data_IF_204705035252
#
_entry.id   IF_204705035252
#
_cell.length_a   1.000
_cell.length_b   1.000
_cell.length_c   1.000
_cell.angle_alpha   90.00
_cell.angle_beta   90.00
_cell.angle_gamma   90.00
#
_symmetry.space_group_name_H-M   'P 1'
#
loop_
_entity.id
_entity.type
_entity.pdbx_description
1 polymer ?
#
# COMPACT_ATOMS: atom_id res chain seq x y z
N UNK A 1 -28.54 -14.12 -7.03
CA UNK A 1 -27.58 -12.93 -6.99
C UNK A 1 -26.51 -13.77 -7.52
N UNK A 2 -25.66 -13.00 -8.75
CA UNK A 2 -24.82 -13.69 -9.35
C UNK A 2 -23.67 -13.33 -8.70
N UNK A 3 -22.24 -14.02 -9.27
CA UNK A 3 -21.21 -13.10 -8.40
C UNK A 3 -20.98 -11.67 -9.25
N UNK A 4 -20.71 -10.70 -8.93
CA UNK A 4 -20.25 -9.47 -9.01
C UNK A 4 -19.02 -9.77 -9.82
N UNK A 5 -18.81 -8.77 -10.91
CA UNK A 5 -17.55 -8.79 -11.64
C UNK A 5 -17.32 -7.61 -11.13
N UNK A 6 -15.50 -7.84 -10.43
CA UNK A 6 -14.88 -7.04 -9.88
C UNK A 6 -13.87 -6.40 -10.65
N UNK A 7 -13.49 -6.48 -11.68
CA UNK A 7 -12.18 -6.21 -12.39
C UNK A 7 -12.87 -4.61 -13.01
N UNK A 8 -11.71 -4.09 -12.82
CA UNK A 8 -11.84 -2.67 -12.55
C UNK A 8 -11.94 -2.25 -14.67
N UNK A 9 -12.81 -1.38 -14.72
CA UNK A 9 -13.11 -1.13 -16.62
C UNK A 9 -14.30 -1.95 -16.86
N UNK A 10 -14.31 -3.05 -15.90
CA UNK A 10 -15.38 -4.16 -16.41
C UNK A 10 -16.87 -3.73 -16.76
N UNK A 11 -17.59 -4.94 -17.09
CA UNK A 11 -19.15 -4.92 -16.89
C UNK A 11 -19.77 -3.98 -15.73
N UNK A 12 -19.38 -4.45 -14.88
CA UNK A 12 -19.79 -3.61 -13.38
C UNK A 12 -19.41 -2.26 -13.63
N UNK A 13 -18.37 -1.57 -14.11
CA UNK A 13 -18.03 -0.48 -13.85
C UNK A 13 -18.90 1.01 -14.93
N UNK A 14 -19.77 -0.03 -16.10
CA UNK A 14 -20.09 0.51 -17.09
C UNK A 14 -21.69 0.54 -16.04
N UNK A 15 -21.85 -0.48 -15.40
CA UNK A 15 -23.34 0.14 -14.61
C UNK A 15 -23.18 0.83 -13.31
N UNK A 16 -22.23 0.78 -13.01
CA UNK A 16 -21.52 2.25 -11.64
C UNK A 16 -21.90 3.67 -12.85
N UNK A 17 -21.58 3.73 -13.58
CA UNK A 17 -21.77 5.39 -14.56
C UNK A 17 -23.10 5.39 -14.73
N UNK A 18 -23.75 4.33 -15.06
CA UNK A 18 -25.20 4.55 -15.26
C UNK A 18 -26.10 4.74 -14.28
N UNK A 19 -25.40 4.25 -13.28
CA UNK A 19 -26.59 4.42 -11.73
C UNK A 19 -26.11 5.61 -11.08
N UNK A 20 -24.76 6.38 -11.90
CA UNK A 20 -24.61 7.84 -11.10
C UNK A 20 -23.32 7.52 -9.94
N UNK A 21 -22.73 6.51 -10.10
CA UNK A 21 -22.06 5.93 -8.56
C UNK A 21 -20.69 6.24 -8.88
N UNK A 22 -20.70 7.09 -10.31
CA UNK A 22 -18.90 7.42 -10.42
C UNK A 22 -18.41 8.84 -10.39
N UNK A 23 -17.80 9.35 -9.23
CA UNK A 23 -17.36 10.37 -9.08
C UNK A 23 -18.32 10.92 -8.17
N UNK A 24 -19.63 10.18 -7.34
CA UNK A 24 -20.75 10.44 -6.78
C UNK A 24 -20.10 11.85 -6.09
N UNK A 25 -21.53 12.32 -5.78
CA UNK A 25 -21.95 13.43 -4.47
C UNK A 25 -21.83 12.68 -3.19
N UNK A 26 -20.43 12.45 -2.72
CA UNK A 26 -20.00 12.06 -1.06
C UNK A 26 -21.11 12.99 -0.04
N UNK A 27 -21.53 12.09 1.00
CA UNK A 27 -21.82 13.23 1.98
C UNK A 27 -20.64 14.30 2.59
N UNK A 28 -20.47 15.58 2.30
CA UNK A 28 -19.67 16.43 3.10
C UNK A 28 -20.37 16.57 4.67
N UNK A 29 -19.94 16.80 5.59
CA UNK A 29 -20.24 17.67 6.82
C UNK A 29 -20.23 19.33 6.23
N UNK A 30 -21.49 20.42 6.87
CA UNK A 30 -20.76 21.69 7.28
C UNK A 30 -20.10 21.84 8.46
N UNK A 31 -18.69 22.12 8.02
CA UNK A 31 -17.85 22.64 8.64
C UNK A 31 -17.49 24.42 8.51
N UNK A 32 -17.31 25.17 9.17
CA UNK A 32 -16.95 26.32 8.98
C UNK A 32 -15.44 26.28 8.41
N UNK A 33 -15.39 27.77 7.53
CA UNK A 33 -13.57 27.20 6.53
C UNK A 33 -12.64 27.57 7.44
N UNK A 34 -12.83 28.40 8.52
CA UNK A 34 -11.88 28.85 9.23
C UNK A 34 -11.36 27.18 10.37
N UNK A 35 -12.25 26.92 10.84
CA UNK A 35 -12.16 25.48 11.73
C UNK A 35 -11.87 24.34 10.53
N UNK A 36 -11.93 24.21 9.53
CA UNK A 36 -11.90 23.21 8.63
C UNK A 36 -10.18 23.41 8.35
N UNK A 37 -9.42 24.94 8.01
CA UNK A 37 -8.21 25.22 7.69
C UNK A 37 -7.36 25.11 9.02
N UNK A 38 -8.16 24.92 10.29
CA UNK A 38 -7.21 25.20 11.46
C UNK A 38 -6.88 23.07 11.25
N UNK A 39 -8.31 22.65 10.75
CA UNK A 39 -8.05 21.06 11.33
C UNK A 39 -6.80 20.04 9.86
N UNK A 40 -6.70 20.81 8.86
CA UNK A 40 -6.34 20.84 7.70
C UNK A 40 -4.73 21.32 7.66
N UNK A 41 -3.62 21.72 9.14
CA UNK A 41 -2.74 22.23 9.38
C UNK A 41 -1.76 21.40 9.53
N UNK A 42 -0.46 21.09 8.42
CA UNK A 42 0.55 20.51 7.96
C UNK A 42 1.63 21.08 8.76
N UNK A 43 2.68 20.09 9.75
CA UNK A 43 3.48 20.55 10.43
C UNK A 43 4.85 19.27 10.49
N UNK A 44 5.85 19.98 9.85
CA UNK A 44 6.93 19.39 9.12
C UNK A 44 7.47 18.96 10.69
N UNK A 45 7.73 19.49 11.71
CA UNK A 45 8.00 18.91 13.07
C UNK A 45 7.73 17.54 12.91
N UNK A 46 5.90 17.77 13.72
CA UNK A 46 5.54 16.45 13.78
C UNK A 46 5.73 15.22 12.99
N UNK A 47 5.14 15.61 11.67
CA UNK A 47 5.62 14.74 10.62
C UNK A 47 7.32 14.10 11.08
N UNK A 48 8.11 14.75 11.44
CA UNK A 48 9.54 14.18 11.02
C UNK A 48 9.75 13.98 12.02
N UNK A 49 9.40 14.24 13.31
CA UNK A 49 9.67 13.26 14.84
C UNK A 49 8.53 11.93 14.44
N UNK A 50 7.69 11.70 14.21
CA UNK A 50 6.93 10.45 13.53
C UNK A 50 7.80 9.51 12.67
N UNK A 51 8.41 10.18 12.09
CA UNK A 51 9.17 9.37 10.53
C UNK A 51 10.36 8.88 11.85
N UNK A 52 11.23 10.06 11.76
CA UNK A 52 12.35 9.43 12.73
C UNK A 52 11.99 8.71 14.18
N UNK A 53 10.88 8.31 14.91
CA UNK A 53 11.25 7.44 15.91
C UNK A 53 10.99 6.12 14.92
N UNK A 54 10.05 5.89 13.90
CA UNK A 54 10.27 4.53 13.22
C UNK A 54 11.14 4.29 12.75
N UNK A 55 11.81 4.87 11.99
CA UNK A 55 13.40 5.08 11.58
C UNK A 55 14.12 4.21 12.65
N UNK A 56 14.18 4.94 13.79
CA UNK A 56 14.66 4.77 14.69
C UNK A 56 14.86 3.54 15.21
N UNK A 57 13.41 3.01 15.52
CA UNK A 57 13.14 1.40 15.89
C UNK A 57 13.02 0.53 15.04
N UNK A 58 12.91 1.11 13.70
CA UNK A 58 13.70 0.15 12.35
C UNK A 58 15.29 0.06 13.02
N UNK A 59 16.08 0.70 12.39
CA UNK A 59 17.59 0.65 13.17
C UNK A 59 17.56 -0.15 14.46
N UNK A 60 17.06 0.13 15.53
CA UNK A 60 17.40 -0.23 16.65
C UNK A 60 16.90 -2.07 16.53
N UNK A 61 15.70 -1.92 16.07
CA UNK A 61 15.27 -3.64 16.45
C UNK A 61 16.36 -4.33 14.79
N UNK A 62 16.70 -4.08 14.01
CA UNK A 62 17.48 -4.19 13.14
C UNK A 62 18.95 -4.63 13.43
N UNK A 63 19.44 -4.04 13.84
CA UNK A 63 20.58 -4.09 14.60
C UNK A 63 20.57 -5.08 15.77
N UNK A 64 19.44 -5.12 16.31
CA UNK A 64 18.82 -6.44 17.46
C UNK A 64 18.61 -7.60 17.02
N UNK A 65 18.62 -7.63 15.55
CA UNK A 65 18.17 -8.31 14.44
C UNK A 65 19.06 -9.52 14.19
N UNK A 66 20.13 -8.45 14.27
CA UNK A 66 21.72 -9.19 13.68
C UNK A 66 22.06 -9.69 15.29
N UNK A 67 22.37 -9.20 16.16
CA UNK A 67 23.11 -9.57 17.43
C UNK A 67 22.62 -10.70 17.86
N UNK A 68 21.25 -11.14 17.54
CA UNK A 68 20.38 -12.73 17.89
C UNK A 68 20.50 -13.61 16.83
N UNK A 69 20.70 -13.12 15.68
CA UNK A 69 21.71 -13.94 14.81
C UNK A 69 21.89 -15.36 14.88
N UNK A 70 20.75 -16.55 14.60
CA UNK A 70 21.79 -17.79 14.90
C UNK A 70 20.80 -18.38 16.18
N UNK A 71 20.50 -17.38 17.06
CA UNK A 71 19.73 -17.77 18.15
C UNK A 71 18.14 -17.60 18.02
N UNK A 72 17.59 -18.37 19.35
CA UNK A 72 15.80 -18.12 19.58
C UNK A 72 15.47 -16.86 19.75
N UNK A 73 16.22 -15.73 20.30
CA UNK A 73 15.88 -14.61 20.22
C UNK A 73 16.14 -13.73 19.08
N UNK A 74 16.24 -13.88 18.18
CA UNK A 74 15.90 -13.40 16.68
C UNK A 74 14.85 -13.47 15.81
N UNK A 75 13.64 -14.43 16.69
CA UNK A 75 12.36 -14.89 16.08
C UNK A 75 11.38 -13.51 16.94
N UNK A 76 11.67 -13.20 17.99
CA UNK A 76 10.41 -12.30 18.75
C UNK A 76 11.30 -11.18 18.00
N UNK A 77 12.97 -10.66 18.11
CA UNK A 77 13.08 -9.66 17.49
C UNK A 77 12.72 -9.16 16.20
N UNK A 78 12.95 -10.35 15.26
CA UNK A 78 12.15 -10.22 13.59
C UNK A 78 10.76 -10.05 13.53
N UNK A 79 9.95 -10.70 14.76
CA UNK A 79 8.56 -10.26 14.20
C UNK A 79 8.44 -8.35 14.87
N UNK A 80 8.76 -8.18 15.62
CA UNK A 80 8.57 -6.43 16.17
C UNK A 80 9.41 -5.93 14.44
N UNK A 81 10.40 -6.25 14.24
CA UNK A 81 10.85 -5.21 12.89
C UNK A 81 9.99 -5.53 11.78
N UNK A 82 9.62 -6.71 11.64
CA UNK A 82 8.58 -6.84 10.67
C UNK A 82 6.93 -6.17 10.68
N UNK A 83 6.77 -5.79 11.94
CA UNK A 83 5.20 -4.75 12.28
C UNK A 83 5.76 -3.66 12.34
N UNK A 84 7.20 -3.22 12.21
CA UNK A 84 7.46 -1.86 12.03
C UNK A 84 7.87 -1.69 10.54
N UNK A 85 8.06 -3.10 9.82
CA UNK A 85 8.53 -2.59 8.40
C UNK A 85 7.52 -2.62 7.29
N UNK A 86 6.58 -3.95 7.37
CA UNK A 86 5.37 -4.47 6.90
C UNK A 86 4.48 -3.81 7.50
N UNK A 87 3.80 -3.56 8.65
CA UNK A 87 2.45 -2.98 8.80
C UNK A 87 2.52 -1.39 9.24
N UNK A 88 3.43 -0.97 9.89
CA UNK A 88 3.13 0.65 10.04
C UNK A 88 3.75 1.11 8.81
N UNK A 89 4.48 1.24 7.72
CA UNK A 89 4.84 1.42 6.63
C UNK A 89 3.49 2.19 5.70
N UNK A 90 2.18 1.09 6.32
CA UNK A 90 1.26 1.44 5.46
C UNK A 90 0.85 2.84 5.75
N UNK A 91 0.40 3.15 6.90
CA UNK A 91 0.16 4.77 7.15
C UNK A 91 1.27 5.62 6.52
N UNK A 92 2.24 5.26 6.54
CA UNK A 92 3.19 6.07 5.79
C UNK A 92 3.42 6.37 4.16
N UNK A 93 2.83 5.28 4.01
CA UNK A 93 2.63 5.35 2.43
C UNK A 93 1.65 6.12 2.08
N UNK A 94 0.26 5.78 2.89
CA UNK A 94 -1.05 6.15 2.94
C UNK A 94 -1.32 8.01 3.00
N UNK A 95 -0.67 8.54 4.39
CA UNK A 95 -0.93 10.25 4.99
C UNK A 95 0.07 10.68 3.37
N UNK A 96 1.26 10.07 3.32
CA UNK A 96 2.34 10.73 2.02
C UNK A 96 1.91 10.66 1.11
N UNK A 97 1.19 9.55 0.91
CA UNK A 97 0.73 9.55 -0.59
C UNK A 97 -0.10 10.85 -0.78
N UNK A 98 -1.22 10.46 -0.30
CA UNK A 98 -2.53 11.97 -0.24
C UNK A 98 -1.51 13.44 0.11
N UNK A 99 -0.32 13.44 0.17
CA UNK A 99 1.04 14.53 0.61
C UNK A 99 0.27 15.64 1.56
N UNK A 100 -0.83 14.66 2.43
CA UNK A 100 -1.40 15.26 3.74
C UNK A 100 -0.29 15.90 5.26
N UNK A 101 1.00 14.48 5.44
CA UNK A 101 1.73 14.83 6.53
C UNK A 101 2.48 16.25 6.58
N UNK A 102 3.27 16.06 5.51
CA UNK A 102 4.23 17.40 5.46
C UNK A 102 4.16 18.56 4.72
N UNK A 103 4.26 19.23 5.49
CA UNK A 103 3.91 20.82 4.60
C UNK A 103 5.05 20.90 3.31
N UNK A 104 6.25 20.14 3.87
CA UNK A 104 7.05 20.54 2.82
C UNK A 104 6.71 19.29 1.67
N UNK A 105 6.13 19.76 0.26
CA UNK A 105 5.27 18.94 -0.57
C UNK A 105 6.70 17.40 -0.48
N UNK A 106 7.93 17.69 -1.02
CA UNK A 106 8.85 16.31 -1.22
C UNK A 106 9.36 15.64 -0.50
N UNK A 107 9.19 16.26 0.97
CA UNK A 107 9.20 14.83 2.18
C UNK A 107 8.16 14.00 2.07
N UNK A 108 6.47 14.15 1.26
CA UNK A 108 5.93 13.11 1.71
C UNK A 108 6.38 12.30 0.18
N UNK A 109 6.74 12.78 -0.66
CA UNK A 109 6.95 11.88 -2.04
C UNK A 109 8.37 10.90 -1.23
N UNK A 110 9.25 11.37 -0.91
CA UNK A 110 10.70 10.34 -0.11
C UNK A 110 10.00 9.58 0.52
N UNK A 111 9.10 9.98 1.12
CA UNK A 111 8.45 8.76 2.24
C UNK A 111 7.57 8.02 1.92
N UNK A 112 6.54 8.31 0.94
CA UNK A 112 6.19 7.51 0.17
C UNK A 112 6.82 6.47 -0.37
N UNK A 113 7.68 7.13 -1.43
CA UNK A 113 8.40 6.13 -1.83
C UNK A 113 8.83 5.36 -1.41
N UNK A 114 9.88 5.05 0.09
CA UNK A 114 10.29 4.36 0.90
C UNK A 114 9.34 3.42 1.35
N UNK A 115 7.94 4.12 2.09
CA UNK A 115 6.94 3.02 2.97
C UNK A 115 6.22 2.23 1.52
N UNK A 116 6.15 2.67 0.03
CA UNK A 116 5.09 1.89 -1.08
C UNK A 116 6.70 0.56 -1.14
N UNK A 117 7.86 0.95 -1.56
CA UNK A 117 8.78 -0.36 -1.30
C UNK A 117 8.46 -1.37 -0.36
N UNK A 118 8.12 -0.81 1.20
CA UNK A 118 8.16 -1.77 2.39
C UNK A 118 7.07 -2.54 1.72
N UNK A 119 5.67 -1.83 1.96
CA UNK A 119 4.69 -2.44 1.71
C UNK A 119 4.14 -3.67 0.63
N UNK A 120 5.25 -3.43 -0.26
CA UNK A 120 5.46 -3.93 -1.77
C UNK A 120 4.15 -3.58 -2.30
N UNK A 121 4.46 -2.10 -2.55
CA UNK A 121 3.34 -2.11 -3.75
C UNK A 121 3.87 -1.27 -4.86
N UNK A 122 3.66 -0.91 -5.99
CA UNK A 122 3.96 -0.01 -7.22
C UNK A 122 3.48 1.33 -6.79
N UNK A 123 4.34 2.27 -6.54
CA UNK A 123 4.27 3.38 -5.75
C UNK A 123 3.45 4.24 -6.76
N UNK A 124 3.44 4.46 -8.12
CA UNK A 124 2.77 5.07 -8.71
C UNK A 124 1.13 4.93 -9.58
N UNK A 125 1.17 3.84 -9.48
CA UNK A 125 0.01 2.92 -9.94
C UNK A 125 -0.35 2.82 -8.53
N UNK A 126 -0.18 2.70 -7.60
CA UNK A 126 -0.86 2.80 -5.81
C UNK A 126 -1.10 4.23 -5.96
N UNK A 127 -1.02 5.30 -6.45
CA UNK A 127 -0.91 6.75 -6.25
C UNK A 127 -2.39 7.14 -6.84
N UNK A 128 -2.70 6.84 -8.11
CA UNK A 128 -4.23 6.45 -8.81
C UNK A 128 -4.87 5.97 -8.91
N UNK A 129 -4.74 4.33 -8.24
CA UNK A 129 -5.56 3.83 -7.51
C UNK A 129 -6.30 3.81 -6.36
N UNK A 130 -5.05 4.86 -5.56
CA UNK A 130 -5.52 5.02 -4.51
C UNK A 130 -7.00 6.40 -4.18
N UNK A 131 -5.85 7.32 -5.07
CA UNK A 131 -7.15 8.55 -5.31
C UNK A 131 -8.14 8.22 -5.87
N UNK A 132 -8.30 7.12 -7.19
CA UNK A 132 -9.76 6.37 -7.58
C UNK A 132 -10.59 5.44 -5.92
N UNK A 133 -9.67 4.92 -5.53
CA UNK A 133 -10.17 4.50 -4.41
C UNK A 133 -11.36 5.55 -3.11
N UNK A 134 -10.72 6.73 -2.90
CA UNK A 134 -11.20 7.93 -2.38
C UNK A 134 -12.44 8.37 -2.92
N UNK A 135 -12.61 8.37 -4.41
CA UNK A 135 -13.48 8.92 -5.30
C UNK A 135 -14.58 8.05 -5.36
N UNK A 136 -14.26 6.66 -5.42
CA UNK A 136 -15.53 5.58 -6.01
C UNK A 136 -15.26 4.32 -5.04
N UNK A 137 -15.01 4.95 -3.60
CA UNK A 137 -15.01 4.16 -2.80
C UNK A 137 -16.06 2.66 -2.44
N UNK A 138 -15.63 0.89 -2.43
CA UNK A 138 -16.43 0.44 -2.61
C UNK A 138 -17.72 0.17 -3.61
N UNK A 139 -17.25 1.10 -4.68
CA UNK A 139 -17.88 1.19 -6.07
C UNK A 139 -17.14 -0.21 -6.77
N UNK A 140 -18.09 -1.30 -7.13
CA UNK A 140 -17.65 -2.33 -8.05
C UNK A 140 -17.33 -2.24 -9.19
N UNK A 141 -15.60 -2.45 -9.77
CA UNK A 141 -15.99 -2.50 -10.79
C UNK A 141 -14.81 -0.94 -11.03
N UNK A 142 -15.38 -0.09 -10.40
CA UNK A 142 -14.20 1.39 -10.39
C UNK A 142 -12.65 0.95 -9.15
N UNK A 143 -13.14 0.72 -8.07
CA UNK A 143 -12.53 0.45 -6.81
C UNK A 143 -11.91 -0.43 -6.88
N UNK A 144 -10.11 -0.42 -7.20
CA UNK A 144 -9.64 -1.50 -7.41
C UNK A 144 -8.76 -2.02 -6.20
N UNK A 145 -9.15 -1.16 -5.24
CA UNK A 145 -8.38 -1.42 -3.46
C UNK A 145 -10.09 -2.29 -2.37
N UNK A 146 -10.87 -2.59 -3.45
CA UNK A 146 -11.87 -3.89 -2.42
C UNK A 146 -10.95 -4.64 -2.32
N UNK A 147 -10.35 -4.66 -1.39
CA UNK A 147 -9.54 -6.25 -0.39
C UNK A 147 -10.11 -7.33 -0.08
N UNK A 148 -12.32 -6.74 0.85
CA UNK A 148 -12.66 -8.31 0.91
C UNK A 148 -13.61 -8.22 0.34
N UNK A 149 -13.66 -8.86 -1.20
CA UNK A 149 -14.55 -8.97 -2.06
C UNK A 149 -16.00 -9.85 -1.50
N UNK A 150 -16.91 -9.92 -2.18
CA UNK A 150 -17.88 -10.90 -1.84
C UNK A 150 -17.65 -12.42 -2.19
N UNK A 151 -17.84 -13.18 -1.59
CA UNK A 151 -17.58 -14.78 -1.79
C UNK A 151 -16.24 -14.73 -2.15
N UNK A 152 -15.64 -14.41 -1.83
CA UNK A 152 -13.74 -14.88 -1.22
C UNK A 152 -13.56 -15.72 -0.42
N UNK A 153 -13.21 -17.07 -0.46
CA UNK A 153 -13.04 -17.79 1.07
C UNK A 153 -12.09 -17.63 1.64
N UNK A 154 -12.36 -17.34 2.91
CA UNK A 154 -11.95 -16.50 4.15
C UNK A 154 -10.12 -17.30 4.67
N UNK A 155 -10.09 -18.68 3.89
CA UNK A 155 -8.36 -18.83 3.83
C UNK A 155 -7.70 -18.08 2.83
N UNK A 156 -8.17 -17.36 2.22
CA UNK A 156 -7.42 -16.22 1.47
C UNK A 156 -7.03 -15.24 2.21
N UNK A 157 -7.85 -14.71 3.00
CA UNK A 157 -7.46 -13.66 3.74
C UNK A 157 -6.54 -14.31 5.14
N UNK A 158 -6.39 -15.11 5.48
CA UNK A 158 -5.53 -15.60 6.56
C UNK A 158 -4.35 -15.79 5.38
N UNK A 159 -4.04 -16.14 4.35
CA UNK A 159 -3.07 -16.05 3.40
C UNK A 159 -2.26 -14.58 3.41
N UNK A 160 -3.43 -13.95 3.43
CA UNK A 160 -3.18 -12.46 2.86
C UNK A 160 -2.11 -11.69 4.31
N UNK A 161 -2.44 -12.21 5.60
CA UNK A 161 -1.61 -11.83 6.69
C UNK A 161 -0.22 -11.96 6.67
N UNK A 162 0.13 -12.99 5.81
CA UNK A 162 1.68 -13.26 5.24
C UNK A 162 1.87 -12.63 3.72
N UNK A 163 1.04 -12.36 2.93
CA UNK A 163 1.26 -11.56 1.97
C UNK A 163 1.57 -12.18 0.55
N UNK A 164 1.23 -13.64 0.78
CA UNK A 164 1.49 -14.26 0.01
C UNK A 164 1.24 -14.21 -1.89
N UNK A 165 -0.55 -13.73 -1.51
CA UNK A 165 -0.99 -13.63 -3.29
C UNK A 165 -0.83 -11.92 -3.78
N UNK A 166 -0.67 -11.26 -2.32
CA UNK A 166 -0.61 -9.93 -2.74
C UNK A 166 0.50 -9.50 -2.77
N UNK A 167 1.63 -9.95 -2.40
CA UNK A 167 3.18 -9.48 -2.98
C UNK A 167 3.62 -9.94 -3.81
N UNK A 168 3.04 -11.47 -4.32
CA UNK A 168 3.20 -11.87 -5.56
C UNK A 168 2.47 -10.92 -6.93
N UNK A 169 1.17 -10.53 -6.68
CA UNK A 169 0.40 -10.18 -7.94
C UNK A 169 1.32 -8.18 -7.69
N UNK A 170 1.61 -7.86 -6.92
CA UNK A 170 2.19 -6.51 -7.02
C UNK A 170 3.92 -6.80 -7.47
N UNK A 171 4.95 -7.88 -7.23
CA UNK A 171 5.82 -7.89 -7.92
C UNK A 171 5.74 -8.54 -9.63
N UNK A 172 5.08 -9.59 -9.87
CA UNK A 172 4.39 -9.39 -11.21
C UNK A 172 3.92 -8.12 -11.86
N UNK A 173 3.36 -7.02 -11.06
CA UNK A 173 2.84 -5.66 -11.59
C UNK A 173 4.37 -5.02 -11.70
N UNK A 174 5.53 -4.87 -10.86
CA UNK A 174 6.81 -4.31 -11.09
C UNK A 174 7.42 -4.70 -12.13
N UNK A 175 7.41 -6.66 -12.22
CA UNK A 175 7.95 -6.65 -13.84
C UNK A 175 7.44 -6.20 -14.57
N UNK A 176 6.37 -6.45 -15.19
CA UNK A 176 5.24 -5.48 -16.39
C UNK A 176 5.50 -4.51 -16.32
N UNK A 177 5.40 -3.81 -15.35
CA UNK A 177 6.03 -1.78 -15.52
C UNK A 177 7.12 -1.92 -15.80
N UNK A 178 8.09 -2.47 -15.20
CA UNK A 178 9.25 -2.55 -15.70
C UNK A 178 10.17 -2.36 -17.57
N UNK A 179 9.23 -3.41 -18.04
CA UNK A 179 9.21 -3.40 -19.53
C UNK A 179 8.41 -2.41 -20.34
N UNK A 180 7.71 -1.60 -19.54
CA UNK A 180 6.64 -0.80 -20.10
C UNK A 180 5.66 -1.28 -20.10
N UNK A 181 5.24 -2.79 -19.79
CA UNK A 181 3.97 -3.25 -20.32
C UNK A 181 2.42 -2.82 -19.09
N UNK A 182 1.78 -2.12 -19.28
CA UNK A 182 1.09 -1.55 -18.38
C UNK A 182 -0.54 -2.46 -18.51
N UNK A 183 -0.67 -2.85 -17.55
CA UNK A 183 -2.29 -3.78 -18.09
C UNK A 183 -3.41 -2.73 -18.33
N UNK A 184 -4.79 -3.47 -18.81
CA UNK A 184 -5.59 -2.34 -18.94
C UNK A 184 -6.70 -1.93 -17.54
N UNK A 185 -6.84 -2.54 -16.59
CA UNK A 185 -7.15 -1.93 -15.32
C UNK A 185 -5.82 -0.91 -14.98
N UNK A 186 -4.94 -0.82 -14.59
CA UNK A 186 -3.89 -0.14 -14.29
C UNK A 186 -4.26 1.08 -15.29
N UNK A 187 -4.14 0.84 -16.83
CA UNK A 187 -4.42 2.40 -17.89
C UNK A 187 -5.94 3.09 -17.07
N UNK A 188 -6.43 2.05 -16.71
CA UNK A 188 -8.42 2.89 -16.38
C UNK A 188 -7.69 3.68 -15.32
N UNK A 189 -7.31 3.74 -14.44
CA UNK A 189 -7.19 4.60 -13.28
C UNK A 189 -6.05 5.44 -13.59
N UNK A 190 -4.91 4.89 -14.31
CA UNK A 190 -3.31 6.04 -13.49
C UNK A 190 -3.64 6.61 -15.21
N UNK A 191 -3.64 8.16 -15.37
CA UNK A 191 -3.03 9.05 -16.70
C UNK A 191 -1.82 8.69 -17.06
N UNK A 192 -2.01 8.76 -18.63
CA UNK A 192 -1.03 7.84 -19.69
C UNK A 192 -0.10 8.79 -19.38
N UNK A 193 0.72 10.00 -18.79
CA UNK A 193 1.28 10.62 -18.97
C UNK A 193 2.51 10.55 -17.52
N UNK A 194 1.94 9.71 -16.84
CA UNK A 194 2.64 9.10 -15.57
C UNK A 194 2.88 8.12 -15.54
N UNK A 195 2.39 7.23 -16.94
CA UNK A 195 3.23 5.36 -16.82
C UNK A 195 4.70 5.18 -17.00
N UNK A 196 4.99 5.90 -17.46
CA UNK A 196 6.74 6.24 -17.29
C UNK A 196 7.38 6.38 -15.92
N UNK A 197 6.51 6.97 -14.94
CA UNK A 197 7.22 7.15 -13.46
C UNK A 197 7.17 5.70 -13.38
N UNK A 198 6.05 4.94 -13.71
CA UNK A 198 5.74 3.87 -12.96
C UNK A 198 6.83 2.29 -13.21
N UNK A 199 7.53 2.87 -14.71
CA UNK A 199 7.82 1.71 -15.07
C UNK A 199 9.46 1.91 -14.88
N UNK A 200 9.96 3.31 -14.69
CA UNK A 200 11.13 3.95 -13.67
C UNK A 200 11.29 3.45 -12.37
N UNK A 201 10.32 3.83 -11.84
CA UNK A 201 9.82 3.31 -9.86
C UNK A 201 9.62 1.48 -9.79
N UNK A 202 9.59 1.00 -10.94
CA UNK A 202 9.51 -0.41 -11.26
C UNK A 202 11.23 -0.82 -11.09
N UNK A 203 11.74 -0.15 -12.06
CA UNK A 203 13.23 -0.45 -12.35
C UNK A 203 13.84 -0.86 -10.88
N UNK A 204 13.65 0.50 -10.64
CA UNK A 204 14.39 1.40 -9.20
C UNK A 204 14.28 -0.43 -8.25
N UNK A 205 12.99 -0.14 -7.69
CA UNK A 205 12.51 -1.58 -6.70
C UNK A 205 12.75 -2.55 -7.81
N UNK A 206 12.91 -3.29 -8.26
CA UNK A 206 13.81 -4.62 -8.89
C UNK A 206 14.98 -4.43 -8.96
N UNK A 207 15.73 -3.56 -8.77
CA UNK A 207 17.30 -3.15 -8.64
C UNK A 207 17.57 -3.63 -7.16
N UNK A 208 16.51 -2.79 -6.20
CA UNK A 208 16.97 -2.91 -5.04
C UNK A 208 16.79 -4.21 -4.62
N UNK A 209 15.20 -5.24 -4.93
CA UNK A 209 15.15 -6.16 -4.87
C UNK A 209 16.69 -7.18 -5.28
N UNK A 210 17.05 -7.26 -6.23
CA UNK A 210 18.22 -8.09 -6.57
C UNK A 210 19.39 -7.61 -5.86
N UNK A 211 19.34 -6.86 -5.96
CA UNK A 211 20.93 -6.00 -4.76
C UNK A 211 20.54 -7.00 -3.78
N UNK A 212 19.60 -7.17 -2.74
CA UNK A 212 19.43 -7.68 -1.55
C UNK A 212 19.47 -9.54 -2.28
N UNK A 213 18.89 -9.82 -2.49
CA UNK A 213 18.98 -11.31 -2.89
C UNK A 213 20.87 -11.42 -3.45
N UNK A 214 21.09 -10.84 -4.10
CA UNK A 214 22.62 -10.83 -4.76
C UNK A 214 23.79 -10.88 -3.17
N UNK A 215 23.32 -9.80 -2.64
CA UNK A 215 24.09 -9.79 -1.19
C UNK A 215 24.12 -10.94 -0.31
N UNK A 216 22.47 -11.29 -0.58
CA UNK A 216 22.17 -12.33 0.23
C UNK A 216 23.17 -14.10 -0.27
N UNK A 217 23.12 -13.95 -1.39
CA UNK A 217 24.13 -15.13 -2.38
C UNK A 217 25.81 -14.56 -1.78
N UNK A 218 25.98 -13.45 -1.98
CA UNK A 218 27.41 -13.26 -1.29
C UNK A 218 28.07 -13.45 -0.30
N UNK A 219 27.01 -13.06 0.61
CA UNK A 219 27.18 -13.47 2.06
C UNK A 219 26.87 -15.33 2.67
N UNK A 220 26.15 -16.19 1.54
CA UNK A 220 25.48 -17.13 1.90
C UNK A 220 24.69 -17.36 3.00
N UNK A 221 24.00 -16.22 3.33
CA UNK A 221 23.07 -16.00 4.21
C UNK A 221 21.72 -15.41 3.86
N UNK A 222 20.51 -15.97 4.19
CA UNK A 222 19.22 -15.13 3.69
C UNK A 222 18.84 -13.90 5.32
N UNK A 223 20.23 -13.52 5.84
CA UNK A 223 19.48 -12.77 6.68
C UNK A 223 19.77 -11.24 6.39
N UNK A 224 20.03 -11.11 5.20
CA UNK A 224 19.68 -9.66 3.88
C UNK A 224 18.24 -9.52 4.08
N UNK A 225 17.65 -10.73 3.71
CA UNK A 225 16.11 -11.02 2.98
C UNK A 225 15.90 -10.49 4.28
N UNK A 226 16.27 -11.15 5.42
CA UNK A 226 15.04 -10.48 6.80
C UNK A 226 15.03 -9.11 7.05
N UNK A 227 16.05 -8.28 6.51
CA UNK A 227 15.61 -7.01 6.73
C UNK A 227 15.07 -5.82 5.55
N UNK A 228 14.74 -6.25 4.14
CA UNK A 228 14.39 -6.05 3.22
C UNK A 228 13.55 -6.92 2.51
N UNK A 229 12.70 -6.90 1.88
CA UNK A 229 11.44 -8.18 0.65
C UNK A 229 11.16 -9.20 1.65
N UNK A 230 11.54 -9.68 3.11
CA UNK A 230 10.42 -10.40 3.53
C UNK A 230 9.84 -10.16 4.59
N UNK A 231 10.36 -8.86 5.27
CA UNK A 231 9.36 -8.03 6.20
C UNK A 231 7.92 -7.95 5.33
N UNK A 232 7.90 -7.54 4.15
CA UNK A 232 6.58 -7.20 3.43
C UNK A 232 5.79 -8.37 3.48
N UNK A 233 5.91 -9.72 3.73
CA UNK A 233 5.16 -10.77 3.88
C UNK A 233 5.04 -11.11 5.19
N UNK A 234 5.95 -11.49 6.13
CA UNK A 234 6.14 -11.53 7.46
C UNK A 234 5.41 -10.49 8.72
N UNK A 235 6.11 -9.20 8.47
CA UNK A 235 5.41 -8.17 8.92
C UNK A 235 3.95 -7.65 8.77
N UNK A 236 3.39 -8.39 7.58
CA UNK A 236 1.83 -7.53 7.33
C UNK A 236 1.09 -7.88 8.08
N UNK A 237 0.64 -9.28 8.63
CA UNK A 237 -0.69 -9.28 9.14
C UNK A 237 -0.86 -8.11 9.95
N UNK A 238 -0.71 -7.34 10.83
CA UNK A 238 -1.09 -6.17 11.61
C UNK A 238 -1.78 -5.04 10.81
N UNK A 239 -1.36 -4.75 9.80
CA UNK A 239 -1.91 -4.06 8.61
C UNK A 239 -3.25 -4.71 7.86
N UNK A 240 -2.91 -5.88 7.50
CA UNK A 240 -4.13 -6.83 7.49
C UNK A 240 -5.63 -6.61 8.11
N UNK A 241 -4.91 -7.04 9.41
CA UNK A 241 -6.31 -6.77 10.83
C UNK A 241 -6.57 -5.40 10.85
N UNK A 242 -6.01 -4.60 10.17
CA UNK A 242 -6.39 -3.35 10.11
C UNK A 242 -7.78 -3.07 8.97
N UNK A 243 -7.08 -3.31 7.87
CA UNK A 243 -7.47 -2.88 7.14
C UNK A 243 -9.27 -3.73 6.53
N UNK A 244 -8.92 -5.31 7.63
CA UNK A 244 -10.55 -5.94 7.77
C UNK A 244 -11.70 -4.82 8.05
N UNK A 245 -10.61 -3.91 9.35
CA UNK A 245 -11.80 -3.25 10.03
C UNK A 245 -12.44 -1.85 9.29
N UNK A 246 -11.53 -1.63 8.52
CA UNK A 246 -12.00 -0.19 7.16
C UNK A 246 -13.13 -0.63 6.60
N UNK A 247 -13.22 -2.05 5.95
CA UNK A 247 -14.35 -1.98 4.86
C UNK A 247 -14.96 -3.14 4.64
N UNK A 248 -14.53 -4.18 5.25
CA UNK A 248 -15.08 -5.62 5.04
C UNK A 248 -16.42 -5.80 5.86
N UNK A 249 -17.28 -6.12 5.04
CA UNK A 249 -18.62 -5.96 5.34
C UNK A 249 -19.57 -5.07 5.04
N UNK A 250 -18.88 -3.48 4.70
CA UNK A 250 -19.73 -2.62 3.91
C UNK A 250 -20.61 -3.09 2.53
N UNK A 251 -21.89 -2.28 2.89
CA UNK A 251 -22.54 -2.36 1.70
C UNK A 251 -21.73 -1.80 0.36
N UNK A 252 -21.49 -2.68 -0.75
CA UNK A 252 -20.99 -2.61 -2.13
C UNK A 252 -22.18 -1.64 -3.35
N UNK A 253 -21.74 -0.65 -3.91
CA UNK A 253 -22.19 0.10 -5.09
C UNK A 253 -23.42 1.47 -3.97
N UNK A 254 -22.62 1.32 -3.31
CA UNK A 254 -24.07 2.37 -1.98
C UNK A 254 -23.03 3.60 -1.62
N UNK A 255 -23.74 4.37 -1.53
CA UNK A 255 -23.39 6.26 -1.47
C UNK A 255 -24.07 6.67 -0.28
N UNK A 256 -23.33 7.59 0.66
CA UNK A 256 -23.60 7.54 2.13
C UNK A 256 -25.03 8.24 2.65
N UNK A 257 -25.93 8.26 1.25
CA UNK A 257 -27.27 8.94 1.56
C UNK A 257 -28.55 7.94 1.30
#
# INVERSE_FOLDING_TARGET
>A
MGMRDYTVGGPSAALAAERGLVDADWFKPKIERDVMRQLMQRNNLWAGLHIASWLAALVLFGWLGHQTWGTWWAIPVFVVYGVLYGSMSDSRWHECGHRTAFRTKWLNDVVYYIASFMVFREPESWRWSHARHHSDTIIVGRDNEISFKRRVPVFRYVLETVGVMGVLAEFMKLLRNAFGVFPTDQRDYQPVETLNISKWASRAYLLVIAAVFALSIGLRSFEPLMYAVLPSFYGRFYMVVLGITQHAGLAEDVIDH
#
